data_IF_764460228677
#
_entry.id   IF_764460228677
#
_cell.length_a   1.000
_cell.length_b   1.000
_cell.length_c   1.000
_cell.angle_alpha   90.00
_cell.angle_beta   90.00
_cell.angle_gamma   90.00
#
_symmetry.space_group_name_H-M   'P 1'
#
loop_
_entity.id
_entity.type
_entity.pdbx_description
1 polymer ?
#
# COMPACT_ATOMS: atom_id res chain seq x y z
N UNK A 1 -23.02 5.26 13.22
CA UNK A 1 -22.41 4.26 13.26
C UNK A 1 -20.79 4.41 12.64
N UNK A 2 -19.71 3.73 12.91
CA UNK A 2 -18.94 4.35 12.78
C UNK A 2 -18.46 3.43 11.12
N UNK A 3 -17.37 4.20 10.27
CA UNK A 3 -17.49 3.58 9.05
C UNK A 3 -15.77 3.30 9.05
N UNK A 4 -15.28 1.74 8.77
CA UNK A 4 -14.13 1.16 8.74
C UNK A 4 -13.80 0.84 7.35
N UNK A 5 -12.87 1.13 6.88
CA UNK A 5 -12.06 0.91 5.63
C UNK A 5 -11.11 0.06 5.65
N UNK A 6 -10.69 -1.12 4.52
CA UNK A 6 -10.19 -2.58 4.87
C UNK A 6 -9.87 -2.60 3.63
N UNK A 7 -8.10 -2.54 3.63
CA UNK A 7 -7.42 -2.23 2.19
C UNK A 7 -6.93 -4.04 1.67
N UNK A 8 -7.50 -4.52 1.54
CA UNK A 8 -7.01 -6.00 0.92
C UNK A 8 -8.36 -7.10 1.21
N UNK A 9 -8.87 -7.87 0.65
CA UNK A 9 -9.73 -8.70 0.70
C UNK A 9 -9.15 -10.26 0.37
N UNK A 10 -7.69 -10.09 1.24
CA UNK A 10 -7.13 -11.10 1.48
C UNK A 10 -7.87 -12.19 2.57
N UNK A 11 -7.17 -13.50 3.71
CA UNK A 11 -7.75 -13.63 4.97
C UNK A 11 -8.04 -13.17 5.42
N UNK A 12 -6.94 -11.98 5.97
CA UNK A 12 -7.07 -10.79 6.79
C UNK A 12 -8.12 -9.84 6.79
N UNK A 13 -8.04 -9.42 5.82
CA UNK A 13 -9.17 -8.49 5.68
C UNK A 13 -10.72 -9.11 5.56
N UNK A 14 -11.28 -10.10 5.13
CA UNK A 14 -12.61 -10.68 4.75
C UNK A 14 -12.47 -11.06 7.05
N UNK A 15 -11.60 -11.51 7.35
CA UNK A 15 -11.43 -12.27 8.46
C UNK A 15 -12.00 -10.51 9.48
N UNK A 16 -11.25 -9.71 9.21
CA UNK A 16 -11.97 -8.03 9.56
C UNK A 16 -13.23 -7.66 9.41
N UNK A 17 -13.02 -7.60 8.30
CA UNK A 17 -14.44 -7.44 7.75
C UNK A 17 -15.76 -8.23 8.62
N UNK A 18 -15.88 -9.37 8.65
CA UNK A 18 -16.91 -10.43 9.31
C UNK A 18 -17.04 -10.02 10.65
N UNK A 19 -15.79 -9.58 11.64
CA UNK A 19 -15.87 -9.18 13.11
C UNK A 19 -16.29 -8.16 13.05
N UNK A 20 -15.67 -6.76 12.02
CA UNK A 20 -16.36 -5.39 12.46
C UNK A 20 -17.76 -5.14 11.81
N UNK A 21 -17.96 -6.36 10.65
CA UNK A 21 -19.67 -5.93 10.39
C UNK A 21 -20.79 -6.30 11.28
N UNK A 22 -20.17 -7.78 11.87
CA UNK A 22 -21.25 -8.58 13.06
C UNK A 22 -20.90 -7.66 14.11
N UNK A 23 -20.59 -6.76 14.06
CA UNK A 23 -19.99 -6.30 15.40
C UNK A 23 -20.90 -4.71 15.39
N UNK A 24 -21.67 -4.31 14.28
CA UNK A 24 -22.86 -3.21 13.69
C UNK A 24 -22.11 -2.16 12.99
N UNK A 25 -20.17 -2.16 12.34
CA UNK A 25 -20.07 -1.02 11.50
C UNK A 25 -20.08 -1.07 10.54
N UNK A 26 -20.20 0.11 10.09
CA UNK A 26 -20.32 0.33 8.40
C UNK A 26 -19.16 -0.38 7.61
N UNK A 27 -18.73 -1.06 6.77
CA UNK A 27 -17.56 -1.80 6.37
C UNK A 27 -17.45 -1.57 5.05
N UNK A 28 -16.54 -1.06 4.32
CA UNK A 28 -15.92 -1.21 2.85
C UNK A 28 -14.39 -1.92 2.71
N UNK A 29 -14.07 -2.59 1.57
CA UNK A 29 -13.13 -3.60 1.83
C UNK A 29 -12.77 -3.25 0.24
N UNK A 30 -12.02 -2.92 -0.03
CA UNK A 30 -11.23 -2.55 -0.86
C UNK A 30 -10.51 -4.00 -1.70
N UNK A 31 -10.64 -4.11 -2.96
CA UNK A 31 -9.65 -5.39 -3.59
C UNK A 31 -9.52 -5.14 -5.11
N UNK A 32 -8.17 -5.61 -5.24
CA UNK A 32 -7.64 -5.49 -6.71
C UNK A 32 -7.81 -7.36 -7.34
N UNK A 33 -8.25 -8.52 -6.04
CA UNK A 33 -7.93 -9.63 -6.83
C UNK A 33 -7.89 -10.43 -5.45
N UNK A 34 -7.32 -11.79 -5.86
CA UNK A 34 -7.01 -12.93 -5.04
C UNK A 34 -5.84 -12.74 -4.10
N UNK A 35 -5.03 -11.84 -5.08
CA UNK A 35 -3.45 -11.62 -4.26
C UNK A 35 -2.63 -12.93 -3.61
N UNK A 36 -1.68 -13.06 -2.64
CA UNK A 36 -1.03 -13.85 -2.77
C UNK A 36 -1.46 -15.40 -2.35
N UNK A 37 -3.08 -15.48 -2.07
CA UNK A 37 -3.74 -17.18 -2.42
C UNK A 37 -4.10 -17.13 -3.46
N UNK A 38 -4.18 -16.59 -4.61
CA UNK A 38 -3.95 -16.87 -5.98
C UNK A 38 -3.13 -18.37 -6.54
N UNK A 39 -1.76 -18.31 -5.72
CA UNK A 39 -0.88 -19.27 -5.53
C UNK A 39 -0.54 -20.19 -5.12
N UNK A 40 -1.79 -20.21 -4.55
CA UNK A 40 -2.31 -21.82 -3.52
C UNK A 40 -2.60 -22.45 -4.25
N UNK A 41 -2.48 -23.64 -5.11
CA UNK A 41 -3.08 -24.22 -5.88
C UNK A 41 -4.12 -25.48 -4.28
N UNK A 42 -3.24 -25.27 -3.61
CA UNK A 42 -4.03 -26.94 -2.45
C UNK A 42 -3.44 -26.25 -1.34
N UNK A 43 -4.65 -25.96 -0.17
CA UNK A 43 -5.00 -25.60 1.38
C UNK A 43 -5.10 -26.64 2.49
N UNK A 44 -4.42 -27.30 2.79
CA UNK A 44 -4.85 -28.26 3.57
C UNK A 44 -4.79 -28.21 5.49
N UNK A 45 -4.04 -26.84 5.37
CA UNK A 45 -3.49 -27.02 7.05
C UNK A 45 -4.27 -25.90 7.74
N UNK A 46 -5.70 -25.43 6.55
CA UNK A 46 -6.54 -24.77 7.85
C UNK A 46 -7.86 -25.24 8.43
N UNK A 47 -8.04 -24.98 9.51
CA UNK A 47 -9.21 -25.85 10.68
C UNK A 47 -10.71 -25.43 9.64
N UNK A 48 -10.95 -26.61 9.70
CA UNK A 48 -12.43 -26.81 9.30
C UNK A 48 -12.63 -26.87 7.52
N UNK A 49 -11.86 -26.78 7.14
CA UNK A 49 -11.63 -27.75 5.96
C UNK A 49 -11.99 -29.24 5.69
N UNK A 50 -12.95 -29.92 5.35
CA UNK A 50 -12.96 -31.58 5.04
C UNK A 50 -12.02 -32.34 4.06
N UNK A 51 -11.74 -31.43 3.05
CA UNK A 51 -10.82 -31.30 1.87
C UNK A 51 -10.08 -30.78 1.24
N UNK A 52 -9.03 -30.44 0.66
CA UNK A 52 -8.21 -29.48 0.12
C UNK A 52 -8.99 -28.64 -0.66
N UNK A 53 -8.62 -27.59 -0.54
CA UNK A 53 -8.92 -26.03 -1.68
C UNK A 53 -8.12 -25.41 -1.60
N UNK A 54 -8.60 -24.64 -3.00
CA UNK A 54 -7.37 -23.74 -3.71
C UNK A 54 -8.00 -22.33 -3.16
N UNK A 55 -6.34 -21.94 -2.78
CA UNK A 55 -6.46 -20.37 -2.30
C UNK A 55 -7.62 -19.54 -3.33
N UNK A 56 -7.93 -19.26 -4.17
CA UNK A 56 -8.79 -19.07 -5.20
C UNK A 56 -10.14 -19.08 -4.39
N UNK A 57 -10.62 -20.78 -4.45
CA UNK A 57 -11.70 -21.25 -3.95
C UNK A 57 -11.85 -20.70 -2.53
N UNK A 58 -11.25 -20.26 -1.61
CA UNK A 58 -10.86 -20.07 -0.06
C UNK A 58 -11.33 -18.72 0.10
N UNK A 59 -10.54 -17.60 -0.88
CA UNK A 59 -10.36 -16.45 -0.88
C UNK A 59 -12.11 -16.00 -0.96
N UNK A 60 -12.59 -16.79 -2.84
CA UNK A 60 -14.22 -16.88 -3.40
C UNK A 60 -15.46 -16.77 -1.89
N UNK A 61 -15.01 -17.88 -1.08
CA UNK A 61 -16.00 -18.47 -0.12
C UNK A 61 -15.83 -17.44 0.86
N UNK A 62 -14.81 -16.79 1.01
CA UNK A 62 -14.65 -15.68 2.34
C UNK A 62 -15.37 -14.29 2.03
N UNK A 63 -15.03 -13.96 0.65
CA UNK A 63 -15.39 -12.79 -0.30
C UNK A 63 -17.44 -12.89 0.11
N UNK A 64 -17.75 -14.33 -0.27
CA UNK A 64 -19.30 -14.66 -0.88
C UNK A 64 -20.11 -14.22 0.70
N UNK A 65 -18.61 -14.94 1.79
CA UNK A 65 -19.35 -14.98 3.19
C UNK A 65 -19.55 -13.28 3.53
N UNK A 66 -18.61 -12.87 3.55
CA UNK A 66 -18.43 -11.31 3.69
C UNK A 66 -20.04 -9.95 3.46
N UNK A 67 -19.92 -10.47 1.33
CA UNK A 67 -20.88 -10.28 0.99
C UNK A 67 -22.69 -10.20 1.05
N UNK A 68 -22.46 -11.38 1.86
CA UNK A 68 -24.00 -11.93 2.63
C UNK A 68 -24.38 -11.04 4.17
N UNK A 69 -22.99 -10.60 4.53
CA UNK A 69 -23.23 -9.84 6.06
C UNK A 69 -23.39 -8.17 5.74
N UNK A 70 -23.46 -8.08 4.18
CA UNK A 70 -23.74 -6.85 3.89
C UNK A 70 -22.32 -5.70 3.79
N UNK A 71 -21.46 -6.66 3.98
CA UNK A 71 -19.83 -5.61 3.51
C UNK A 71 -19.91 -5.03 2.43
N UNK A 72 -19.82 -3.82 1.82
CA UNK A 72 -19.71 -3.41 0.93
C UNK A 72 -18.17 -3.68 0.17
N UNK A 73 -17.81 -3.70 -1.12
CA UNK A 73 -16.57 -3.84 -1.56
C UNK A 73 -16.66 -2.90 -2.86
N UNK A 74 -15.16 -2.43 -3.12
CA UNK A 74 -14.73 -1.54 -3.74
C UNK A 74 -13.79 -2.70 -4.85
N UNK A 75 -13.92 -2.69 -6.10
CA UNK A 75 -12.92 -2.96 -6.78
C UNK A 75 -12.15 -1.75 -7.67
N UNK A 76 -10.54 -2.47 -7.17
CA UNK A 76 -10.03 -1.12 -7.82
C UNK A 76 -8.40 -1.61 -6.69
N UNK A 77 -7.66 -0.62 -7.29
CA UNK A 77 -6.19 -0.52 -6.87
C UNK A 77 -6.35 0.50 -5.70
N UNK A 78 -6.02 0.53 -4.74
CA UNK A 78 -5.54 1.72 -3.49
C UNK A 78 -4.12 2.46 -4.04
N UNK A 79 -3.99 3.52 -4.20
CA UNK A 79 -2.96 4.42 -4.65
C UNK A 79 -2.58 5.15 -3.58
N UNK A 80 -3.49 5.69 -2.75
CA UNK A 80 -3.12 6.20 -1.53
C UNK A 80 -3.67 6.41 -0.08
N UNK A 81 -3.33 6.76 0.99
CA UNK A 81 -3.58 6.64 2.32
C UNK A 81 -3.72 8.16 2.62
N UNK A 82 -4.16 8.85 3.40
CA UNK A 82 -4.04 10.24 3.94
C UNK A 82 -5.25 10.54 5.06
N UNK A 83 -5.44 11.55 5.37
CA UNK A 83 -6.71 12.39 6.42
C UNK A 83 -7.10 12.86 5.50
N UNK A 84 -8.39 13.33 5.89
CA UNK A 84 -8.85 15.00 5.53
C UNK A 84 -8.54 15.76 6.14
N UNK A 85 -8.79 17.10 5.22
CA UNK A 85 -8.84 18.48 5.62
C UNK A 85 -8.53 18.90 7.33
N UNK A 86 -9.76 18.10 7.91
CA UNK A 86 -10.08 18.50 9.13
C UNK A 86 -9.02 17.55 10.01
N UNK A 87 -8.11 16.75 9.69
CA UNK A 87 -7.70 15.89 10.16
C UNK A 87 -8.50 14.66 11.52
N UNK A 88 -9.67 14.52 11.16
CA UNK A 88 -10.56 13.90 11.80
C UNK A 88 -10.95 12.38 11.22
N UNK A 89 -10.48 12.00 10.03
CA UNK A 89 -11.08 10.91 9.32
C UNK A 89 -9.87 10.57 8.27
N UNK A 90 -9.89 9.27 8.13
CA UNK A 90 -8.96 8.53 6.87
C UNK A 90 -9.35 8.89 5.52
N UNK A 91 -8.88 8.84 4.57
CA UNK A 91 -9.14 9.11 3.09
C UNK A 91 -8.16 7.87 2.65
N UNK A 92 -8.91 7.09 1.62
CA UNK A 92 -8.49 6.22 0.71
C UNK A 92 -8.37 6.73 -0.53
N UNK A 93 -7.61 6.65 -1.22
CA UNK A 93 -7.76 6.81 -2.81
C UNK A 93 -7.22 5.46 -3.42
N UNK A 94 -8.36 5.86 -4.62
CA UNK A 94 -8.31 4.71 -5.81
C UNK A 94 -7.40 5.02 -7.11
N UNK A 95 -7.75 5.32 -8.32
CA UNK A 95 -7.56 5.57 -9.36
C UNK A 95 -8.98 6.58 -9.88
N UNK A 96 -9.74 5.76 -9.26
CA UNK A 96 -11.03 6.50 -9.96
C UNK A 96 -11.42 7.37 -8.65
N UNK A 97 -11.57 7.13 -7.89
CA UNK A 97 -12.56 7.80 -6.52
C UNK A 97 -11.36 7.83 -5.15
N UNK A 98 -12.17 9.21 -4.32
CA UNK A 98 -11.53 8.47 -3.04
C UNK A 98 -12.87 8.64 -1.35
N UNK A 99 -12.28 7.82 -0.51
CA UNK A 99 -13.35 7.27 0.23
C UNK A 99 -13.08 7.59 1.89
N UNK A 100 -13.88 8.08 2.12
CA UNK A 100 -13.91 8.72 3.53
C UNK A 100 -14.05 7.78 4.88
N UNK A 101 -13.34 7.09 5.95
CA UNK A 101 -13.74 6.34 6.77
C UNK A 101 -13.15 6.77 8.44
N UNK A 102 -13.77 6.53 9.56
CA UNK A 102 -13.02 6.77 10.83
C UNK A 102 -11.92 6.03 11.31
N UNK A 103 -12.10 4.89 10.58
CA UNK A 103 -10.76 3.70 10.78
C UNK A 103 -10.16 3.22 9.86
N UNK A 104 -8.95 2.78 9.28
CA UNK A 104 -8.68 1.89 8.71
C UNK A 104 -7.68 0.37 8.79
N UNK A 105 -7.74 -0.19 8.43
CA UNK A 105 -7.32 -1.63 8.21
C UNK A 105 -6.27 -1.94 7.00
N UNK A 106 -5.07 -2.22 7.19
CA UNK A 106 -4.13 -2.55 6.55
C UNK A 106 -3.91 -3.87 6.36
N UNK A 107 -4.55 -4.32 5.30
CA UNK A 107 -4.51 -6.01 5.38
C UNK A 107 -3.75 -6.38 3.35
N UNK A 108 -3.51 -5.62 3.24
CA UNK A 108 -3.03 -5.51 1.24
C UNK A 108 -1.58 -7.23 1.06
N UNK A 109 -1.51 -7.35 2.28
CA UNK A 109 -0.24 -8.10 2.55
C UNK A 109 1.15 -7.43 2.52
N UNK A 110 1.99 -7.93 2.14
CA UNK A 110 3.83 -7.11 2.63
C UNK A 110 4.23 -7.54 0.86
N UNK A 111 3.83 -6.93 -0.21
CA UNK A 111 4.20 -6.80 -1.40
C UNK A 111 4.97 -5.51 -1.37
N UNK A 112 6.07 -5.50 -1.45
CA UNK A 112 7.13 -4.17 -2.13
C UNK A 112 7.90 -4.97 -3.61
N UNK A 113 7.78 -4.53 -4.71
CA UNK A 113 8.66 -4.78 -5.88
C UNK A 113 10.12 -4.00 -5.77
N UNK A 114 11.25 -4.59 -5.50
CA UNK A 114 12.29 -4.61 -5.48
C UNK A 114 12.85 -4.97 -7.05
N UNK A 115 13.02 -3.51 -7.70
CA UNK A 115 13.49 -4.09 -9.24
C UNK A 115 14.97 -4.57 -8.93
N UNK A 116 15.29 -5.37 -9.31
CA UNK A 116 17.10 -6.33 -9.62
C UNK A 116 17.90 -4.88 -10.34
N UNK A 117 17.67 -3.57 -10.01
CA UNK A 117 18.59 -2.60 -10.16
C UNK A 117 19.64 -2.55 -9.29
N UNK A 118 21.36 -2.75 -10.12
CA UNK A 118 22.17 -2.10 -9.20
C UNK A 118 22.26 -1.13 -8.90
N UNK A 119 23.11 -1.02 -7.21
CA UNK A 119 23.03 0.40 -6.72
C UNK A 119 22.14 0.94 -5.62
N UNK A 120 20.76 0.46 -6.11
CA UNK A 120 19.17 0.46 -5.60
C UNK A 120 18.96 0.68 -3.97
N UNK A 121 20.00 -0.27 -3.31
CA UNK A 121 19.89 -0.31 -1.84
C UNK A 121 20.90 0.17 -1.37
N UNK A 122 21.55 0.81 -2.23
CA UNK A 122 22.59 1.35 -1.31
C UNK A 122 22.26 2.88 -1.54
N UNK A 123 21.48 3.22 -2.00
CA UNK A 123 20.61 4.82 -2.58
C UNK A 123 19.80 5.06 -1.49
N UNK A 124 19.09 3.81 -0.97
CA UNK A 124 17.72 3.78 -0.35
C UNK A 124 18.14 5.07 0.38
N UNK A 125 17.10 6.38 0.61
CA UNK A 125 17.39 7.54 1.49
C UNK A 125 18.86 8.04 0.97
N UNK A 126 19.13 7.94 -0.12
CA UNK A 126 20.40 9.15 -0.39
C UNK A 126 19.92 9.41 -2.13
N UNK A 127 18.73 9.50 -2.30
CA UNK A 127 18.27 9.43 -3.32
C UNK A 127 16.69 8.63 -3.91
N UNK A 128 16.89 7.68 -3.53
CA UNK A 128 16.18 6.85 -3.83
C UNK A 128 15.04 5.82 -2.74
N UNK A 129 13.63 7.24 -2.97
CA UNK A 129 12.60 6.42 -2.18
C UNK A 129 11.90 5.79 -2.41
N UNK A 130 10.68 5.63 -1.61
CA UNK A 130 9.44 4.62 -2.03
C UNK A 130 8.43 5.29 -1.42
N UNK A 131 8.81 6.41 -0.90
CA UNK A 131 7.10 7.50 -0.53
C UNK A 131 7.39 8.51 -0.95
N UNK A 132 6.74 9.37 -1.71
CA UNK A 132 6.52 10.50 -2.52
C UNK A 132 6.28 11.38 -1.59
N UNK A 133 4.74 11.30 -0.78
CA UNK A 133 4.24 12.27 0.71
C UNK A 133 5.18 12.09 1.75
N UNK A 134 6.11 11.09 1.88
CA UNK A 134 7.41 11.28 2.87
C UNK A 134 8.24 12.21 2.51
N UNK A 135 8.70 12.05 1.27
CA UNK A 135 9.93 13.37 0.76
C UNK A 135 10.00 14.35 -0.27
N UNK A 136 8.43 14.41 -0.64
CA UNK A 136 8.67 15.23 -1.63
C UNK A 136 8.96 16.41 -1.72
N UNK A 137 9.07 17.13 -0.13
CA UNK A 137 9.48 18.28 0.10
C UNK A 137 11.03 18.91 0.16
N UNK A 138 12.04 17.33 -0.03
CA UNK A 138 13.27 17.62 -0.26
C UNK A 138 13.57 17.65 -1.48
N UNK A 139 12.68 17.39 -2.87
CA UNK A 139 12.77 17.82 -4.04
C UNK A 139 12.51 18.74 -4.73
N UNK A 140 11.93 19.94 -3.70
CA UNK A 140 12.04 21.02 -4.44
C UNK A 140 12.83 21.79 -4.92
N UNK A 141 12.46 21.76 -6.32
CA UNK A 141 13.27 22.58 -7.77
C UNK A 141 13.90 21.87 -8.25
N UNK A 142 13.75 20.14 -8.07
CA UNK A 142 14.91 19.25 -8.77
C UNK A 142 14.13 18.68 -9.61
N UNK A 143 14.93 17.68 -10.24
CA UNK A 143 14.19 16.52 -10.73
C UNK A 143 14.18 15.23 -10.75
N UNK A 144 13.32 14.70 -10.89
CA UNK A 144 12.84 13.35 -10.16
C UNK A 144 12.46 12.55 -11.08
N UNK A 145 12.69 11.33 -11.24
CA UNK A 145 11.83 10.21 -11.65
C UNK A 145 10.93 9.49 -10.76
N UNK A 146 10.12 9.13 -11.19
CA UNK A 146 8.93 7.49 -10.64
C UNK A 146 8.59 6.09 -11.67
N UNK A 147 9.88 5.57 -11.13
CA UNK A 147 9.89 3.73 -11.44
C UNK A 147 8.66 3.28 -11.35
N UNK A 148 7.99 3.21 -12.62
CA UNK A 148 6.33 2.34 -12.32
C UNK A 148 5.86 2.89 -13.60
N UNK A 149 4.61 1.68 -14.11
CA UNK A 149 4.25 1.98 -15.11
C UNK A 149 2.49 1.60 -14.87
N UNK A 150 1.87 2.07 -13.74
CA UNK A 150 0.41 1.62 -13.44
C UNK A 150 -0.13 2.93 -12.33
N UNK A 151 -1.08 3.06 -11.66
CA UNK A 151 -1.96 3.77 -11.13
C UNK A 151 -1.10 4.79 -10.13
N UNK A 152 -0.72 3.11 -9.14
CA UNK A 152 0.05 3.60 -8.31
C UNK A 152 1.84 4.83 -8.14
N UNK A 153 2.11 4.55 -9.53
CA UNK A 153 3.04 5.37 -10.29
C UNK A 153 2.84 7.01 -10.72
N UNK A 154 1.43 6.77 -11.29
CA UNK A 154 1.24 8.25 -11.59
C UNK A 154 0.53 8.87 -10.40
N UNK A 155 -0.07 8.41 -9.32
CA UNK A 155 -0.03 8.90 -8.00
C UNK A 155 0.95 9.34 -7.53
N UNK A 156 2.18 8.81 -7.06
CA UNK A 156 3.49 9.21 -6.94
C UNK A 156 3.59 10.15 -7.27
N UNK A 157 3.87 10.50 -9.16
CA UNK A 157 4.24 11.50 -9.71
C UNK A 157 3.25 12.41 -9.62
N UNK A 158 1.91 12.55 -9.62
CA UNK A 158 1.33 13.53 -9.31
C UNK A 158 1.57 14.20 -7.81
N UNK A 159 1.90 13.44 -6.81
CA UNK A 159 2.26 13.86 -5.50
C UNK A 159 3.57 15.24 -5.24
N UNK A 160 4.68 14.38 -6.11
CA UNK A 160 5.75 15.12 -6.43
C UNK A 160 5.62 16.34 -7.39
N UNK A 161 4.72 16.53 -7.97
CA UNK A 161 4.75 17.01 -9.41
C UNK A 161 4.62 18.81 -8.41
N UNK A 162 3.49 19.57 -7.09
CA UNK A 162 4.00 20.57 -6.73
C UNK A 162 5.11 21.21 -6.17
N UNK A 163 6.01 19.92 -6.05
CA UNK A 163 7.16 20.11 -5.17
C UNK A 163 8.89 20.33 -6.14
N UNK A 164 8.52 19.12 -7.62
CA UNK A 164 9.98 18.86 -8.19
C UNK A 164 9.77 20.09 -9.10
N UNK A 165 10.35 20.60 -9.75
CA UNK A 165 10.66 21.11 -10.74
C UNK A 165 10.38 20.52 -12.28
N UNK A 166 10.72 19.04 -12.01
CA UNK A 166 10.33 18.02 -13.47
C UNK A 166 10.08 16.99 -12.58
N UNK A 167 8.93 16.30 -13.10
CA UNK A 167 8.61 14.60 -12.92
C UNK A 167 9.16 13.79 -14.43
N UNK A 168 9.27 12.58 -14.61
CA UNK A 168 9.48 11.66 -15.49
C UNK A 168 9.16 10.66 -14.81
N UNK A 169 8.03 10.09 -15.37
CA UNK A 169 7.69 8.65 -15.48
C UNK A 169 8.72 7.64 -16.10
N UNK A 170 9.06 6.76 -15.51
CA UNK A 170 10.08 5.75 -15.85
C UNK A 170 9.21 3.96 -16.04
N UNK A 171 9.00 3.69 -17.05
CA UNK A 171 8.12 2.69 -17.27
C UNK A 171 9.13 1.14 -17.35
N UNK A 172 10.74 1.27 -17.46
CA UNK A 172 11.39 0.21 -17.58
C UNK A 172 10.69 -0.57 -18.51
N UNK A 173 11.02 -0.48 -19.74
CA UNK A 173 10.69 -1.28 -20.98
C UNK A 173 9.10 -1.62 -21.08
N UNK A 174 8.16 -0.93 -20.08
CA UNK A 174 6.69 -1.19 -20.24
C UNK A 174 6.05 -0.41 -21.11
N UNK A 175 4.82 -0.46 -20.87
CA UNK A 175 3.83 0.34 -21.70
C UNK A 175 3.25 1.13 -20.64
N UNK A 176 2.55 2.34 -20.45
CA UNK A 176 1.90 2.67 -19.30
C UNK A 176 0.39 2.00 -18.99
N UNK A 177 -0.21 1.75 -18.05
CA UNK A 177 -1.32 0.25 -18.42
C UNK A 177 -2.87 1.49 -17.15
N UNK A 178 -2.50 3.20 -17.28
CA UNK A 178 -3.31 4.24 -17.32
C UNK A 178 -3.15 5.39 -18.34
N UNK A 179 -3.91 6.04 -18.50
CA UNK A 179 -3.92 7.18 -19.24
C UNK A 179 -2.77 8.03 -18.16
N UNK A 180 -2.28 9.04 -18.84
CA UNK A 180 -0.98 10.11 -18.42
C UNK A 180 -1.67 11.12 -19.12
N UNK A 181 -1.72 12.14 -17.88
CA UNK A 181 -1.71 13.78 -18.00
C UNK A 181 -0.33 13.58 -18.91
N UNK A 182 -0.82 14.76 -20.29
CA UNK A 182 0.26 15.30 -21.14
C UNK A 182 1.55 16.60 -20.81
N UNK A 183 1.13 16.81 -19.37
CA UNK A 183 2.24 17.81 -18.17
C UNK A 183 3.62 16.37 -17.93
N UNK A 184 3.34 15.45 -17.88
CA UNK A 184 3.98 14.57 -17.68
C UNK A 184 4.80 13.94 -18.58
N UNK A 185 6.06 13.46 -18.76
CA UNK A 185 7.27 13.22 -19.50
C UNK A 185 7.54 11.75 -19.01
N UNK A 186 7.17 11.09 -20.25
CA UNK A 186 7.17 9.39 -19.77
C UNK A 186 8.59 9.17 -20.87
N UNK A 187 9.50 8.40 -19.83
CA UNK A 187 10.31 7.43 -20.78
C UNK A 187 10.42 5.62 -20.43
N UNK A 188 10.54 4.93 -21.59
CA UNK A 188 9.80 3.90 -22.03
C UNK A 188 11.27 2.73 -22.15
N UNK A 189 11.95 3.33 -22.15
CA UNK A 189 13.34 2.69 -21.97
C UNK A 189 13.77 1.96 -20.62
N UNK A 190 14.01 0.45 -20.85
CA UNK A 190 14.77 -0.55 -20.10
C UNK A 190 15.72 0.72 -19.39
N UNK A 191 16.17 0.18 -17.59
CA UNK A 191 17.14 1.22 -16.88
C UNK A 191 17.73 0.25 -16.57
N UNK A 192 19.46 0.31 -16.81
CA UNK A 192 20.36 -0.66 -16.34
C UNK A 192 21.39 -0.45 -15.71
N UNK A 193 21.33 0.61 -14.88
CA UNK A 193 22.24 1.16 -13.81
C UNK A 193 21.71 2.49 -12.96
N UNK A 194 21.79 2.74 -11.74
CA UNK A 194 21.98 3.84 -11.15
C UNK A 194 22.76 4.49 -11.16
N UNK A 195 23.13 6.00 -11.20
CA UNK A 195 24.48 7.21 -11.02
C UNK A 195 24.32 7.65 -9.99
N UNK A 196 25.43 7.61 -9.22
CA UNK A 196 25.75 8.26 -8.26
C UNK A 196 27.04 8.67 -8.02
N UNK A 197 27.16 9.96 -7.32
CA UNK A 197 28.38 10.53 -6.76
C UNK A 197 28.45 10.71 -4.98
N UNK A 198 30.01 10.60 -4.72
CA UNK A 198 30.19 10.90 -3.68
C UNK A 198 30.86 12.44 -3.46
N UNK A 199 30.31 12.92 -2.70
CA UNK A 199 30.75 14.10 -2.19
C UNK A 199 30.82 14.55 -0.84
N UNK A 200 31.99 15.01 -0.22
CA UNK A 200 32.05 14.77 1.25
C UNK A 200 31.68 13.51 2.22
N UNK A 201 32.14 12.52 1.75
CA UNK A 201 31.40 11.17 2.22
C UNK A 201 29.87 10.70 2.17
N UNK A 202 29.16 11.99 1.29
CA UNK A 202 27.75 11.42 1.13
C UNK A 202 27.73 10.89 -0.24
N UNK A 203 27.23 10.01 -0.87
CA UNK A 203 26.79 8.93 -1.76
C UNK A 203 25.47 9.33 -1.86
N UNK A 204 25.37 9.76 -3.42
CA UNK A 204 23.95 10.86 -3.78
C UNK A 204 23.39 10.22 -5.03
N UNK A 205 22.36 9.45 -5.49
CA UNK A 205 21.84 9.68 -6.72
C UNK A 205 22.20 10.75 -8.07
N UNK A 206 22.93 10.77 -8.81
CA UNK A 206 22.96 11.78 -10.19
C UNK A 206 22.12 11.10 -11.51
N UNK A 207 21.42 9.94 -11.58
CA UNK A 207 20.89 9.47 -12.68
C UNK A 207 20.38 8.42 -12.47
N UNK A 208 19.96 8.08 -13.70
CA UNK A 208 19.91 6.41 -14.58
C UNK A 208 20.26 6.62 -15.74
N UNK A 209 20.85 5.42 -15.90
CA UNK A 209 21.78 5.17 -17.37
C UNK A 209 20.50 4.08 -18.06
N UNK A 210 20.18 4.24 -19.42
CA UNK A 210 18.88 3.72 -20.38
C UNK A 210 19.80 2.73 -20.86
N UNK A 211 19.22 1.77 -21.53
CA UNK A 211 19.50 0.74 -22.46
C UNK A 211 20.27 1.27 -23.26
N UNK A 212 19.50 2.16 -24.19
CA UNK A 212 20.21 3.06 -24.87
C UNK A 212 21.64 3.50 -24.92
N UNK A 213 22.35 3.62 -23.69
CA UNK A 213 23.63 4.42 -23.22
C UNK A 213 23.21 5.59 -22.80
N UNK A 214 21.88 6.40 -22.64
CA UNK A 214 21.61 7.75 -22.25
C UNK A 214 21.64 7.53 -20.68
N UNK A 215 22.29 8.70 -20.52
CA UNK A 215 22.39 9.08 -18.70
C UNK A 215 21.39 9.93 -18.36
N UNK A 216 20.13 9.61 -18.15
CA UNK A 216 18.91 10.35 -17.73
C UNK A 216 19.51 11.23 -16.07
N UNK A 217 19.80 12.33 -16.18
CA UNK A 217 19.80 13.30 -14.85
C UNK A 217 18.95 13.42 -14.23
N UNK A 218 19.07 12.98 -12.64
CA UNK A 218 17.69 12.79 -11.19
C UNK A 218 18.48 13.35 -10.57
N UNK A 219 17.71 13.86 -9.73
CA UNK A 219 17.84 14.27 -8.14
C UNK A 219 17.66 13.12 -7.39
N UNK A 220 16.25 11.96 -7.30
CA UNK A 220 15.80 11.27 -6.70
C UNK A 220 14.79 10.18 -8.15
N UNK A 221 14.96 8.91 -7.73
CA UNK A 221 14.37 7.94 -8.05
C UNK A 221 12.90 7.33 -6.64
N UNK A 222 12.10 7.95 -7.57
CA UNK A 222 11.02 6.73 -6.24
C UNK A 222 10.40 5.88 -7.19
N UNK A 223 10.47 4.66 -6.30
CA UNK A 223 10.02 3.52 -6.93
C UNK A 223 8.63 3.17 -6.52
N UNK A 224 7.80 2.85 -7.68
CA UNK A 224 6.48 2.83 -7.25
C UNK A 224 6.34 1.57 -8.34
N UNK A 225 6.46 0.28 -8.21
CA UNK A 225 6.43 -0.53 -8.99
C UNK A 225 5.30 -1.27 -8.42
N UNK A 226 4.30 -2.32 -8.84
CA UNK A 226 3.10 -2.91 -8.92
C UNK A 226 1.99 -2.18 -7.87
N UNK A 227 1.88 -2.11 -6.51
CA UNK A 227 0.76 -1.49 -6.02
C UNK A 227 1.37 -1.04 -4.63
N UNK A 228 0.53 0.00 -4.19
CA UNK A 228 1.03 0.05 -3.07
C UNK A 228 0.65 -0.90 -1.77
N UNK A 229 1.81 -1.70 -1.01
CA UNK A 229 1.74 -2.63 0.10
C UNK A 229 1.43 -1.89 1.41
N UNK A 230 0.92 -2.55 2.14
CA UNK A 230 0.29 -2.29 3.31
C UNK A 230 1.63 -1.37 3.91
N UNK A 231 2.95 -2.02 4.12
CA UNK A 231 3.70 -1.10 4.49
C UNK A 231 4.37 -0.19 3.84
N UNK A 232 3.78 0.42 2.48
CA UNK A 232 4.04 1.91 2.30
C UNK A 232 3.08 2.84 2.41
N UNK A 233 1.84 2.33 2.34
CA UNK A 233 0.53 3.24 2.74
C UNK A 233 1.28 3.21 4.18
N UNK A 234 1.38 1.89 4.89
CA UNK A 234 1.92 2.90 6.69
C UNK A 234 2.32 3.46 6.94
N UNK A 235 3.36 3.85 5.95
CA UNK A 235 4.75 4.73 6.27
C UNK A 235 4.21 6.37 6.02
N UNK A 236 3.11 6.49 4.68
CA UNK A 236 2.47 7.16 4.39
C UNK A 236 1.83 7.94 5.79
N UNK A 237 1.20 7.41 6.38
CA UNK A 237 0.69 7.49 7.51
C UNK A 237 1.28 7.97 8.78
N UNK A 238 2.45 7.78 8.85
CA UNK A 238 3.63 7.94 10.16
C UNK A 238 3.48 6.42 10.85
N UNK A 239 2.98 5.52 10.37
CA UNK A 239 2.88 4.16 11.13
C UNK A 239 4.44 3.80 11.02
N UNK A 240 5.10 3.30 12.35
CA UNK A 240 6.14 2.44 12.38
C UNK A 240 6.29 1.44 11.39
N UNK A 241 7.52 1.18 10.97
CA UNK A 241 8.16 0.19 10.27
C UNK A 241 9.41 -0.43 10.51
N UNK A 242 9.66 -1.49 10.83
CA UNK A 242 11.00 -2.51 10.94
C UNK A 242 10.90 -3.45 10.21
N UNK A 243 12.16 -3.01 9.95
CA UNK A 243 12.50 -4.84 9.17
C UNK A 243 11.60 -5.32 7.90
N UNK A 244 11.21 -3.68 7.59
CA UNK A 244 9.77 -4.33 6.07
C UNK A 244 8.57 -4.50 6.62
N UNK A 245 8.53 -4.72 7.76
CA UNK A 245 7.13 -5.02 8.76
C UNK A 245 6.47 -3.78 9.79
N UNK A 246 5.32 -3.46 9.44
CA UNK A 246 4.45 -3.01 10.11
C UNK A 246 4.20 -3.13 11.72
N UNK A 247 4.79 -2.04 12.63
CA UNK A 247 4.57 -2.22 13.84
C UNK A 247 3.44 -2.37 14.61
N UNK A 248 2.72 -3.30 15.49
CA UNK A 248 1.24 -3.29 15.69
C UNK A 248 1.75 -4.04 17.39
N UNK A 249 0.65 -3.57 18.26
CA UNK A 249 0.54 -4.06 19.73
C UNK A 249 -0.09 -5.39 19.07
N UNK A 250 -0.55 -6.25 20.59
CA UNK A 250 -1.26 -7.40 20.10
C UNK A 250 -2.43 -7.44 20.19
N UNK A 251 -3.32 -5.88 19.61
CA UNK A 251 -4.81 -5.63 19.27
C UNK A 251 -4.73 -5.12 17.75
N UNK A 252 -3.39 -5.26 16.90
CA UNK A 252 -3.19 -5.39 15.93
C UNK A 252 -3.36 -3.61 15.32
N UNK A 253 -2.99 -2.54 16.66
CA UNK A 253 -3.34 -1.24 16.31
C UNK A 253 -2.04 -0.63 16.25
N UNK A 254 -1.36 0.18 15.15
CA UNK A 254 -0.22 0.95 14.74
C UNK A 254 -0.08 1.96 16.14
N UNK A 255 0.70 2.54 15.79
CA UNK A 255 1.24 4.05 16.44
C UNK A 255 0.52 4.82 15.55
N UNK A 256 -0.26 5.13 15.03
CA UNK A 256 -1.42 6.23 14.38
C UNK A 256 -2.78 5.73 14.87
N UNK A 257 -3.48 6.48 16.21
CA UNK A 257 -4.66 6.05 16.18
C UNK A 257 -5.82 6.27 15.31
N UNK A 258 -6.59 4.76 15.30
CA UNK A 258 -7.60 4.42 14.10
C UNK A 258 -6.94 4.10 12.68
N UNK A 259 -5.32 3.39 13.10
CA UNK A 259 -5.01 2.55 11.89
C UNK A 259 -4.45 1.24 12.29
N UNK A 260 -4.89 -0.04 11.97
CA UNK A 260 -4.43 -1.01 11.87
C UNK A 260 -3.90 -1.83 11.22
N UNK A 261 -3.55 -2.80 11.55
CA UNK A 261 -2.08 -3.64 10.49
C UNK A 261 -2.53 -5.16 10.66
N UNK A 262 -2.80 -5.65 9.74
CA UNK A 262 -2.60 -7.28 9.63
C UNK A 262 -2.07 -8.14 8.41
N UNK A 263 -1.86 -9.26 8.79
CA UNK A 263 -1.42 -10.21 7.87
C UNK A 263 0.11 -10.05 7.46
N UNK A 264 0.52 -10.52 6.48
CA UNK A 264 1.87 -11.02 5.88
C UNK A 264 2.52 -9.06 6.46
N UNK A 265 2.13 -7.99 6.63
CA UNK A 265 2.41 -6.64 6.66
C UNK A 265 3.01 -6.89 8.15
N UNK A 266 2.93 -7.56 8.57
CA UNK A 266 2.94 -7.31 10.23
C UNK A 266 4.34 -8.56 10.91
N UNK A 267 4.78 -9.15 9.63
CA UNK A 267 5.66 -10.56 9.63
C UNK A 267 5.38 -11.72 10.12
N UNK A 268 6.22 -12.48 10.66
CA UNK A 268 6.04 -13.54 11.89
C UNK A 268 5.43 -14.61 10.50
N UNK A 269 4.77 -15.75 11.02
CA UNK A 269 3.94 -16.57 10.22
C UNK A 269 3.47 -16.46 8.72
N UNK A 270 3.70 -16.61 7.72
CA UNK A 270 2.83 -16.48 6.51
C UNK A 270 2.21 -17.51 6.35
N UNK A 271 0.74 -17.79 7.20
CA UNK A 271 0.09 -18.66 6.71
C UNK A 271 -1.60 -17.91 7.35
N UNK A 272 -2.73 -18.89 6.57
CA UNK A 272 -3.80 -18.28 6.38
C UNK A 272 -4.48 -18.13 7.33
N UNK A 273 -4.21 -18.96 8.65
CA UNK A 273 -4.66 -19.38 9.87
C UNK A 273 -4.32 -17.75 11.03
N UNK A 274 -2.80 -17.62 11.02
CA UNK A 274 -2.14 -16.04 11.16
C UNK A 274 -3.24 -14.98 10.82
N UNK A 275 -3.07 -15.00 8.95
CA UNK A 275 -3.71 -13.74 8.73
C UNK A 275 -5.17 -13.72 9.46
N UNK A 276 -5.90 -14.91 9.25
CA UNK A 276 -7.26 -14.84 10.04
C UNK A 276 -7.51 -14.59 11.22
N UNK A 277 -6.14 -14.48 11.83
CA UNK A 277 -6.70 -14.09 13.59
C UNK A 277 -6.35 -12.85 13.86
N UNK A 278 -4.94 -12.76 12.74
CA UNK A 278 -4.69 -10.60 13.16
C UNK A 278 -6.23 -9.54 12.32
N UNK A 279 -6.22 -10.33 11.42
CA UNK A 279 -7.82 -10.04 10.66
C UNK A 279 -8.99 -10.24 12.00
N UNK A 280 -9.29 -10.49 12.55
CA UNK A 280 -10.18 -10.86 13.19
C UNK A 280 -10.02 -10.24 14.64
N UNK A 281 -8.88 -9.93 14.79
CA UNK A 281 -8.50 -8.68 16.18
C UNK A 281 -8.17 -7.45 15.69
N UNK A 282 -7.99 -7.38 14.57
CA UNK A 282 -7.64 -5.94 13.72
C UNK A 282 -9.07 -5.25 13.75
N UNK A 283 -10.55 -6.29 13.43
CA UNK A 283 -11.82 -5.83 13.14
C UNK A 283 -12.33 -5.34 14.30
N UNK A 284 -12.07 -6.00 15.20
CA UNK A 284 -12.54 -5.93 17.10
C UNK A 284 -12.07 -4.87 17.54
N UNK A 285 -10.88 -4.81 17.08
CA UNK A 285 -10.28 -3.48 17.50
C UNK A 285 -10.29 -2.08 16.95
N UNK A 286 -10.69 -2.56 15.49
CA UNK A 286 -10.71 -1.11 15.18
C UNK A 286 -12.60 -0.60 15.04
N UNK A 287 -13.68 -1.46 15.35
CA UNK A 287 -14.94 -1.33 16.06
C UNK A 287 -14.96 -0.70 17.57
N UNK A 288 -13.74 -0.96 17.97
CA UNK A 288 -13.82 -0.42 19.29
C UNK A 288 -13.34 1.02 19.35
N UNK A 289 -12.46 1.42 18.47
CA UNK A 289 -12.23 2.48 18.34
C UNK A 289 -12.91 3.59 17.76
N UNK A 290 -13.99 3.17 16.42
CA UNK A 290 -14.66 3.66 15.80
C UNK A 290 -15.82 4.18 17.29
N UNK A 291 -16.18 3.18 18.13
CA UNK A 291 -17.30 3.22 18.80
C UNK A 291 -17.04 4.62 19.99
N UNK A 292 -16.05 4.16 20.26
CA UNK A 292 -15.16 5.30 21.52
C UNK A 292 -15.41 6.81 21.18
N UNK A 293 -14.89 6.60 20.09
CA UNK A 293 -14.87 8.20 18.99
C UNK A 293 -16.14 8.65 19.13
N UNK A 294 -17.46 8.09 18.57
CA UNK A 294 -18.80 8.16 18.77
C UNK A 294 -19.43 8.58 20.32
N UNK A 295 -19.04 8.01 21.00
CA UNK A 295 -19.29 8.58 22.72
C UNK A 295 -18.57 10.05 23.11
N UNK A 296 -17.46 10.09 22.36
CA UNK A 296 -16.74 11.48 22.95
C UNK A 296 -16.39 12.79 22.01
N UNK A 297 -17.14 12.73 20.48
CA UNK A 297 -18.50 12.84 20.14
C UNK A 297 -19.43 13.99 20.84
N UNK A 298 -20.33 12.69 21.60
CA UNK A 298 -21.38 13.24 22.27
C UNK A 298 -21.37 13.89 23.59
N UNK A 299 -19.99 14.03 23.57
CA UNK A 299 -19.84 14.93 25.39
C UNK A 299 -19.25 16.44 25.08
#
# INVERSE_FOLDING_TARGET
>A
MGKILIIGSGPAGISAALYAKRGGADVTVFTKGTGALAKAERIENYYGLPEPVSGETLNRNGIAGARRLGVQFVQGEVVGLGMDDTWTRFTVATADASYTGDSVILAAGASRIVPPLPGLAELEGHGVSYCAVCDAAFYKKKVTGVLGNGAYALHEAEVLRPHAAKVILLTDGKEMTVPVPPDFAVRTEKLTELQSTTENGRTRIRGVRLENGEVLALDGLFVALGTAGSTELARKMGARVEAGHVQVDRHMATNVPGLFAACDCTGGLLQVVKAAYEGAEAGLSALRYVRNKEKGTKA
#
